data_IF_258396308214
#
_entry.id   IF_258396308214
#
_cell.length_a   1.000
_cell.length_b   1.000
_cell.length_c   1.000
_cell.angle_alpha   90.00
_cell.angle_beta   90.00
_cell.angle_gamma   90.00
#
_symmetry.space_group_name_H-M   'P 1'
#
loop_
_entity.id
_entity.type
_entity.pdbx_description
1 polymer ?
#
# COMPACT_ATOMS: atom_id res chain seq x y z
N UNK A 1 -29.62 -35.22 63.09
CA UNK A 1 -30.93 -33.98 63.28
C UNK A 1 -30.84 -33.01 63.07
N UNK A 2 -31.08 -31.74 61.90
CA UNK A 2 -32.43 -32.60 61.75
C UNK A 2 -32.71 -31.23 60.11
N UNK A 3 -33.24 -31.94 58.97
CA UNK A 3 -34.40 -31.36 57.98
C UNK A 3 -34.00 -30.64 57.35
N UNK A 4 -33.73 -30.52 56.00
CA UNK A 4 -34.68 -30.88 54.88
C UNK A 4 -35.26 -29.28 54.67
N UNK A 5 -34.55 -28.40 53.69
CA UNK A 5 -35.37 -27.91 52.50
C UNK A 5 -35.01 -27.99 51.17
N UNK A 6 -35.45 -28.47 50.17
CA UNK A 6 -35.02 -28.30 48.54
C UNK A 6 -35.95 -27.53 48.07
N UNK A 7 -35.05 -26.61 47.25
CA UNK A 7 -36.21 -26.00 46.15
C UNK A 7 -35.44 -26.43 44.54
N UNK A 8 -37.24 -26.63 44.05
CA UNK A 8 -36.74 -27.02 42.81
C UNK A 8 -36.92 -25.88 41.67
N UNK A 9 -35.82 -25.91 41.23
CA UNK A 9 -35.49 -25.35 40.16
C UNK A 9 -36.38 -25.97 38.81
N UNK A 10 -37.00 -25.56 38.09
CA UNK A 10 -37.55 -26.32 37.05
C UNK A 10 -36.57 -26.02 35.33
N UNK A 11 -36.07 -26.73 35.12
CA UNK A 11 -35.87 -26.90 33.46
C UNK A 11 -36.98 -27.17 32.48
N UNK A 12 -37.47 -25.47 31.99
CA UNK A 12 -38.23 -25.30 30.61
C UNK A 12 -37.27 -25.86 29.51
N UNK A 13 -37.76 -26.68 28.62
CA UNK A 13 -36.91 -26.86 27.35
C UNK A 13 -37.49 -25.92 26.63
N UNK A 14 -36.91 -25.81 25.42
CA UNK A 14 -36.89 -24.87 24.09
C UNK A 14 -38.13 -25.44 23.01
N UNK A 15 -39.09 -24.65 22.71
CA UNK A 15 -40.30 -25.00 21.61
C UNK A 15 -39.87 -25.36 20.34
N UNK A 16 -40.11 -26.36 19.08
CA UNK A 16 -39.30 -26.56 18.05
C UNK A 16 -40.73 -25.67 17.18
N UNK A 17 -40.36 -25.29 16.02
CA UNK A 17 -40.78 -24.24 15.41
C UNK A 17 -42.58 -25.07 14.73
N UNK A 18 -43.39 -23.54 14.77
CA UNK A 18 -44.49 -23.27 13.71
C UNK A 18 -44.44 -23.29 12.63
N UNK A 19 -45.14 -23.83 11.20
CA UNK A 19 -44.73 -23.66 10.06
C UNK A 19 -45.63 -22.51 9.80
N UNK A 20 -45.46 -21.27 9.15
CA UNK A 20 -46.21 -19.97 8.61
C UNK A 20 -46.45 -20.76 7.04
N UNK A 21 -47.51 -20.74 6.24
CA UNK A 21 -47.88 -21.05 4.90
C UNK A 21 -47.37 -19.30 4.38
N UNK A 22 -46.67 -19.11 3.41
CA UNK A 22 -47.40 -17.97 2.60
C UNK A 22 -47.27 -18.38 1.17
N UNK A 23 -48.48 -17.41 1.03
CA UNK A 23 -49.62 -17.77 -0.13
C UNK A 23 -48.82 -17.07 -1.29
N UNK A 24 -48.49 -17.38 -2.61
CA UNK A 24 -47.92 -17.43 -3.54
C UNK A 24 -48.83 -16.58 -4.79
N UNK A 25 -48.26 -14.75 -4.82
CA UNK A 25 -49.44 -14.18 -5.90
C UNK A 25 -48.27 -14.37 -7.29
N UNK A 26 -48.93 -14.71 -8.69
CA UNK A 26 -47.85 -15.05 -9.94
C UNK A 26 -48.40 -13.85 -10.83
N UNK A 27 -47.23 -13.18 -11.02
CA UNK A 27 -47.16 -12.47 -12.58
C UNK A 27 -46.27 -12.92 -13.81
N UNK A 28 -46.47 -13.11 -14.61
CA UNK A 28 -45.78 -14.24 -15.52
C UNK A 28 -44.27 -13.29 -16.15
N UNK A 29 -43.55 -14.35 -16.64
CA UNK A 29 -42.41 -14.47 -16.95
C UNK A 29 -41.91 -14.22 -18.97
N UNK A 30 -41.60 -13.30 -19.22
CA UNK A 30 -41.12 -12.73 -20.16
C UNK A 30 -40.20 -13.67 -21.43
N UNK A 31 -40.49 -14.13 -22.32
CA UNK A 31 -39.86 -15.07 -22.96
C UNK A 31 -38.77 -15.07 -23.75
N UNK A 32 -37.81 -15.75 -23.39
CA UNK A 32 -36.36 -15.97 -23.87
C UNK A 32 -36.30 -16.80 -25.16
N UNK A 33 -35.96 -15.83 -26.70
CA UNK A 33 -36.11 -16.49 -27.93
C UNK A 33 -34.25 -17.04 -28.04
N UNK A 34 -33.99 -18.17 -28.22
CA UNK A 34 -33.12 -18.67 -28.96
C UNK A 34 -33.37 -18.38 -30.58
N UNK A 35 -32.19 -18.04 -31.18
CA UNK A 35 -31.88 -18.37 -32.52
C UNK A 35 -30.60 -18.82 -33.05
N UNK A 36 -30.65 -20.01 -33.58
CA UNK A 36 -29.50 -20.73 -33.93
C UNK A 36 -28.75 -20.42 -35.17
N UNK A 37 -27.67 -20.73 -35.70
CA UNK A 37 -26.85 -20.32 -36.49
C UNK A 37 -26.76 -21.22 -37.19
N UNK A 38 -26.47 -21.52 -38.65
CA UNK A 38 -26.40 -21.88 -39.86
C UNK A 38 -24.73 -21.68 -39.96
N UNK A 39 -24.19 -22.93 -40.81
CA UNK A 39 -22.62 -22.47 -41.13
C UNK A 39 -23.13 -22.38 -42.83
N UNK A 40 -21.77 -21.50 -43.09
CA UNK A 40 -21.04 -22.48 -44.62
C UNK A 40 -19.83 -21.47 -45.22
N UNK A 41 -18.62 -21.78 -45.74
CA UNK A 41 -17.66 -21.19 -45.47
C UNK A 41 -17.05 -20.77 -47.03
N UNK A 42 -16.08 -20.43 -46.54
CA UNK A 42 -15.10 -19.81 -47.51
C UNK A 42 -13.82 -19.16 -47.23
N UNK A 43 -12.56 -19.86 -47.52
CA UNK A 43 -11.18 -19.84 -47.38
C UNK A 43 -10.60 -18.20 -48.19
N UNK A 44 -9.78 -18.83 -48.56
CA UNK A 44 -8.17 -17.56 -47.93
C UNK A 44 -7.68 -15.89 -48.24
N UNK A 45 -7.59 -15.23 -48.00
CA UNK A 45 -6.71 -14.03 -48.65
C UNK A 45 -5.91 -14.03 -47.00
N UNK A 46 -4.77 -14.01 -47.69
CA UNK A 46 -3.17 -13.32 -46.83
C UNK A 46 -3.68 -11.92 -46.94
N UNK A 47 -3.10 -11.32 -45.30
CA UNK A 47 -3.18 -10.14 -45.42
C UNK A 47 -2.74 -10.03 -44.19
N UNK A 48 -0.69 -9.88 -44.20
CA UNK A 48 0.27 -9.74 -42.94
C UNK A 48 0.03 -8.63 -42.37
N UNK A 49 -0.87 -8.08 -41.13
CA UNK A 49 -0.85 -6.98 -40.41
C UNK A 49 0.05 -7.12 -39.15
N UNK A 50 0.62 -6.15 -39.49
CA UNK A 50 1.62 -5.60 -38.32
C UNK A 50 0.86 -4.90 -37.44
N UNK A 51 0.26 -5.41 -36.82
CA UNK A 51 -0.68 -4.68 -35.81
C UNK A 51 -0.17 -4.57 -34.37
N UNK A 52 0.75 -3.12 -34.26
CA UNK A 52 0.99 -2.89 -33.16
C UNK A 52 -0.13 -2.17 -32.17
N UNK A 53 -0.32 -2.56 -31.52
CA UNK A 53 -1.23 -2.57 -29.71
C UNK A 53 -2.28 -3.17 -29.92
N UNK A 54 -2.76 -4.22 -28.22
CA UNK A 54 -2.81 -2.88 -27.50
C UNK A 54 -1.74 -2.90 -26.46
N UNK A 55 -1.49 -1.73 -26.19
CA UNK A 55 -0.04 -1.61 -24.96
C UNK A 55 -0.66 -2.46 -23.28
N UNK A 56 -0.36 -3.47 -22.97
CA UNK A 56 -0.52 -4.25 -22.07
C UNK A 56 -1.17 -3.67 -20.65
N UNK A 57 -1.68 -4.17 -19.76
CA UNK A 57 -1.85 -3.83 -18.46
C UNK A 57 -0.21 -3.44 -17.64
N UNK A 58 0.70 -4.42 -17.99
CA UNK A 58 1.91 -3.48 -17.74
C UNK A 58 2.39 -2.66 -18.14
N UNK A 59 2.71 -2.82 -19.07
CA UNK A 59 2.92 -1.29 -20.16
C UNK A 59 2.93 -0.17 -19.37
N UNK A 60 1.16 -0.16 -19.13
CA UNK A 60 0.40 1.08 -18.45
C UNK A 60 0.81 1.27 -16.96
N UNK A 61 1.05 0.10 -16.39
CA UNK A 61 1.80 0.20 -14.92
C UNK A 61 3.46 0.72 -14.88
N UNK A 62 4.20 0.41 -15.54
CA UNK A 62 5.49 0.50 -15.80
C UNK A 62 5.45 1.95 -16.30
N UNK A 63 4.98 2.52 -17.19
CA UNK A 63 4.77 4.01 -17.61
C UNK A 63 4.10 4.85 -16.39
N UNK A 64 2.98 4.63 -15.52
CA UNK A 64 2.99 5.36 -14.74
C UNK A 64 3.83 5.28 -13.32
N UNK A 65 4.39 3.97 -13.22
CA UNK A 65 5.66 3.91 -12.41
C UNK A 65 6.55 5.39 -12.66
N UNK A 66 7.19 4.99 -14.07
CA UNK A 66 8.10 5.67 -14.40
C UNK A 66 8.03 7.13 -14.05
N UNK A 67 7.14 7.90 -14.81
CA UNK A 67 6.05 9.41 -15.00
C UNK A 67 6.35 9.72 -13.66
N UNK A 68 5.53 8.92 -12.44
CA UNK A 68 5.66 9.43 -11.06
C UNK A 68 7.14 9.62 -10.53
N UNK A 69 7.77 8.66 -11.07
CA UNK A 69 9.44 8.80 -10.23
C UNK A 69 10.52 10.05 -10.55
N UNK A 70 9.99 10.13 -12.03
CA UNK A 70 10.92 11.53 -12.28
C UNK A 70 10.59 12.43 -11.24
N UNK A 71 9.67 13.00 -11.38
CA UNK A 71 9.39 14.92 -11.23
C UNK A 71 8.62 14.64 -9.50
N UNK A 72 8.55 13.16 -9.30
CA UNK A 72 7.55 13.53 -8.03
C UNK A 72 5.91 13.69 -8.31
N UNK A 73 4.78 13.07 -7.85
CA UNK A 73 3.23 13.68 -7.82
C UNK A 73 3.15 15.21 -7.01
N UNK A 74 4.23 15.16 -6.35
CA UNK A 74 4.04 16.85 -5.65
C UNK A 74 4.93 17.65 -5.45
N UNK A 75 5.66 17.84 -6.42
CA UNK A 75 6.83 18.56 -6.36
C UNK A 75 6.82 20.34 -5.68
N UNK A 76 5.45 20.95 -5.34
CA UNK A 76 5.03 21.86 -4.27
C UNK A 76 4.98 21.77 -3.23
N UNK A 77 4.81 20.33 -2.92
CA UNK A 77 4.67 20.12 -1.44
C UNK A 77 5.61 19.48 -0.41
N UNK A 78 6.36 20.47 0.38
CA UNK A 78 7.48 20.57 0.67
C UNK A 78 7.84 19.29 1.90
N UNK A 79 6.82 18.41 2.75
CA UNK A 79 6.72 17.49 3.56
C UNK A 79 7.06 15.79 2.95
N UNK A 80 7.27 15.30 3.67
CA UNK A 80 8.16 15.65 5.35
C UNK A 80 9.59 16.09 4.81
N UNK A 81 10.31 17.26 5.68
CA UNK A 81 11.58 17.63 5.81
C UNK A 81 12.62 16.44 6.23
N UNK A 82 13.77 16.56 5.88
CA UNK A 82 14.77 15.13 7.26
C UNK A 82 14.75 15.38 8.68
N UNK A 83 14.69 16.80 8.92
CA UNK A 83 14.13 17.21 10.16
C UNK A 83 12.76 16.20 10.85
N UNK A 84 11.79 16.25 10.03
CA UNK A 84 11.12 15.98 10.22
C UNK A 84 10.64 14.03 10.64
N UNK A 85 11.20 13.50 9.58
CA UNK A 85 11.55 12.23 9.31
C UNK A 85 12.70 11.38 10.28
N UNK A 86 13.72 12.45 10.82
CA UNK A 86 14.60 12.41 11.77
C UNK A 86 13.75 12.04 13.23
N UNK A 87 13.01 13.42 13.76
CA UNK A 87 12.51 13.70 14.60
C UNK A 87 10.99 12.37 14.96
N UNK A 88 10.46 11.96 13.83
CA UNK A 88 9.41 10.74 14.13
C UNK A 88 9.71 9.38 14.18
N UNK A 89 11.05 9.40 13.73
CA UNK A 89 11.98 7.86 14.00
C UNK A 89 12.47 7.91 15.37
N UNK A 90 12.87 9.02 15.88
CA UNK A 90 13.20 9.05 17.19
C UNK A 90 12.02 9.01 18.14
N UNK A 91 11.63 9.45 18.41
CA UNK A 91 10.00 9.33 18.64
C UNK A 91 9.45 8.12 18.94
N UNK A 92 9.44 7.29 17.53
CA UNK A 92 8.42 5.98 17.20
C UNK A 92 9.86 5.06 17.79
N UNK A 93 10.92 4.80 17.40
CA UNK A 93 12.07 4.24 18.27
C UNK A 93 12.39 4.46 19.93
N UNK A 94 11.48 4.63 20.44
CA UNK A 94 11.63 5.23 21.52
C UNK A 94 10.37 4.52 22.59
N UNK A 95 9.46 4.60 21.65
CA UNK A 95 8.36 3.65 21.82
C UNK A 95 7.95 1.89 21.47
N UNK A 96 8.76 1.96 20.20
CA UNK A 96 8.72 0.83 19.43
C UNK A 96 10.23 -0.25 19.56
N UNK A 97 10.80 0.22 20.40
CA UNK A 97 12.26 0.27 20.32
C UNK A 97 13.35 0.18 18.34
N UNK A 98 14.33 0.29 18.57
CA UNK A 98 14.77 0.55 17.75
C UNK A 98 14.99 -0.27 16.37
N UNK A 99 14.77 0.16 14.87
CA UNK A 99 14.51 -1.12 14.15
C UNK A 99 16.25 -0.44 13.47
N UNK A 100 16.97 -1.71 13.36
CA UNK A 100 18.28 -1.77 12.43
C UNK A 100 18.09 -2.69 11.25
N UNK A 101 18.56 -2.38 10.24
CA UNK A 101 18.08 -3.51 9.16
C UNK A 101 19.42 -4.60 9.04
N UNK A 102 19.26 -5.95 9.28
CA UNK A 102 19.86 -7.11 9.55
C UNK A 102 20.99 -6.44 8.24
N UNK A 103 22.00 -7.17 8.91
CA UNK A 103 23.35 -7.36 8.06
C UNK A 103 23.35 -8.44 6.87
N UNK A 104 22.11 -9.58 6.78
CA UNK A 104 21.87 -10.50 6.51
C UNK A 104 20.49 -10.82 6.27
N UNK A 105 19.70 -11.38 5.20
CA UNK A 105 17.98 -11.82 5.35
C UNK A 105 18.19 -13.35 5.37
N UNK A 106 17.69 -13.27 6.96
CA UNK A 106 17.15 -15.28 7.13
C UNK A 106 15.93 -15.41 6.88
N UNK A 107 15.19 -15.88 6.29
CA UNK A 107 13.97 -16.66 6.21
C UNK A 107 13.28 -17.11 7.38
N UNK A 108 12.24 -16.34 8.13
CA UNK A 108 11.78 -17.44 9.22
C UNK A 108 11.50 -18.35 8.81
N UNK A 109 11.20 -18.98 9.82
CA UNK A 109 10.64 -20.88 9.91
C UNK A 109 9.29 -20.77 10.37
N UNK A 110 8.96 -19.61 11.60
CA UNK A 110 8.06 -19.61 12.15
C UNK A 110 6.84 -18.63 11.87
N UNK A 111 7.36 -17.74 10.98
CA UNK A 111 6.71 -15.94 10.57
C UNK A 111 6.53 -16.16 9.03
N UNK A 112 5.38 -15.94 8.31
CA UNK A 112 5.61 -15.70 7.15
C UNK A 112 6.67 -14.32 6.55
N UNK A 113 6.53 -13.15 7.16
CA UNK A 113 6.83 -11.78 7.37
C UNK A 113 7.08 -11.49 5.90
N UNK A 114 6.56 -10.18 6.10
CA UNK A 114 6.69 -9.71 4.17
C UNK A 114 8.06 -9.09 3.68
N UNK A 115 8.60 -9.75 2.84
CA UNK A 115 9.33 -9.90 2.12
C UNK A 115 10.37 -10.60 2.74
N UNK A 116 10.52 -11.19 3.88
CA UNK A 116 11.77 -11.50 4.64
C UNK A 116 12.07 -13.02 4.65
N UNK A 117 12.54 -12.53 3.12
CA UNK A 117 13.49 -14.22 2.63
C UNK A 117 14.88 -13.48 1.79
N UNK A 118 16.03 -14.62 1.68
CA UNK A 118 16.85 -14.38 0.97
C UNK A 118 16.27 -14.66 -0.48
N UNK A 119 15.41 -15.61 -0.47
CA UNK A 119 14.85 -15.90 -1.90
C UNK A 119 14.14 -14.97 -2.74
N UNK A 120 14.48 -14.07 -3.67
CA UNK A 120 13.44 -13.04 -3.88
C UNK A 120 11.86 -13.57 -4.42
N UNK A 121 11.83 -15.14 -4.63
CA UNK A 121 10.69 -15.73 -5.46
C UNK A 121 9.88 -15.90 -3.93
N UNK A 122 10.73 -16.09 -3.20
CA UNK A 122 9.84 -16.52 -1.53
C UNK A 122 9.44 -15.02 -1.08
N UNK A 123 10.45 -14.12 -1.17
CA UNK A 123 9.85 -12.92 -0.50
C UNK A 123 8.87 -12.62 -1.36
N UNK A 124 8.28 -13.05 -2.48
CA UNK A 124 7.44 -11.87 -3.23
C UNK A 124 6.54 -12.64 -2.45
N UNK A 125 6.13 -14.13 -2.66
CA UNK A 125 5.29 -15.19 -2.35
C UNK A 125 4.38 -14.70 -1.11
N UNK A 126 5.48 -14.83 0.18
CA UNK A 126 5.43 -13.80 1.48
C UNK A 126 4.40 -12.76 1.50
N UNK A 127 5.11 -11.89 0.76
CA UNK A 127 4.34 -10.82 0.27
C UNK A 127 2.97 -10.84 -0.12
N UNK A 128 2.56 -11.59 -0.84
CA UNK A 128 1.57 -11.47 -1.58
C UNK A 128 0.52 -12.17 -0.19
N UNK A 129 0.82 -13.31 0.47
CA UNK A 129 0.25 -14.02 1.74
C UNK A 129 -0.19 -12.90 2.73
N UNK A 130 0.71 -11.98 2.80
CA UNK A 130 0.74 -10.83 3.77
C UNK A 130 -0.62 -9.97 3.17
N UNK A 131 -0.89 -9.28 2.12
CA UNK A 131 -1.66 -8.51 1.70
C UNK A 131 -3.41 -8.72 2.47
N UNK A 132 -3.97 -7.79 2.30
CA UNK A 132 -5.14 -7.53 3.00
C UNK A 132 -5.22 -8.69 4.14
N UNK A 133 -4.24 -8.51 5.06
CA UNK A 133 -4.83 -9.85 6.24
C UNK A 133 -3.94 -9.55 7.22
N UNK A 134 -3.86 -10.25 8.09
CA UNK A 134 -3.23 -10.11 9.54
C UNK A 134 -1.92 -10.78 9.36
N UNK A 135 -0.82 -10.30 10.41
CA UNK A 135 0.46 -10.80 10.55
C UNK A 135 0.26 -12.83 10.78
N UNK A 136 -0.46 -12.43 12.05
CA UNK A 136 -1.01 -13.84 12.17
C UNK A 136 -1.50 -14.87 11.39
N UNK A 137 -2.81 -14.21 10.37
CA UNK A 137 -3.32 -14.69 9.43
C UNK A 137 -2.56 -15.23 7.83
N UNK A 138 -1.64 -14.56 8.07
CA UNK A 138 -0.49 -14.80 6.82
C UNK A 138 0.52 -15.61 7.07
N UNK A 139 1.11 -15.80 9.01
CA UNK A 139 2.06 -16.57 9.60
C UNK A 139 1.62 -17.67 9.38
N UNK A 140 -0.26 -18.06 9.63
CA UNK A 140 -0.94 -19.25 9.20
C UNK A 140 -1.16 -19.58 8.14
N UNK A 141 -0.88 -19.05 7.46
CA UNK A 141 -1.29 -19.21 5.40
C UNK A 141 -0.32 -20.09 5.40
N UNK A 142 1.25 -19.26 5.58
CA UNK A 142 2.08 -19.38 5.01
C UNK A 142 2.88 -21.63 6.22
N UNK A 143 2.70 -21.32 7.50
CA UNK A 143 2.25 -22.50 7.49
C UNK A 143 2.15 -23.77 7.60
N UNK A 144 0.74 -23.90 6.72
CA UNK A 144 -0.06 -24.46 6.65
C UNK A 144 0.65 -24.76 4.71
N UNK A 145 1.13 -23.52 4.14
CA UNK A 145 1.86 -24.03 2.72
C UNK A 145 2.82 -25.09 2.79
N UNK A 146 3.79 -24.93 4.46
CA UNK A 146 5.21 -25.55 4.05
C UNK A 146 4.30 -26.99 5.01
N UNK A 147 3.50 -27.23 5.49
CA UNK A 147 2.74 -28.60 5.91
C UNK A 147 2.30 -29.34 4.82
N UNK A 148 1.31 -28.57 3.98
CA UNK A 148 0.61 -29.04 2.81
C UNK A 148 1.84 -29.27 1.78
N UNK A 149 3.02 -29.10 1.49
CA UNK A 149 3.90 -29.16 0.25
C UNK A 149 5.54 -29.70 0.85
N UNK A 150 5.62 -29.30 1.84
CA UNK A 150 6.84 -29.89 3.00
C UNK A 150 7.78 -28.70 2.25
N UNK A 151 7.52 -27.64 2.36
CA UNK A 151 8.16 -26.07 2.11
C UNK A 151 7.18 -25.00 1.33
N UNK A 152 6.81 -23.79 1.81
CA UNK A 152 6.34 -22.70 0.74
C UNK A 152 7.40 -22.29 0.13
N UNK A 153 8.53 -23.29 -0.01
CA UNK A 153 9.70 -22.92 -1.22
C UNK A 153 9.36 -24.16 -2.24
N UNK A 154 8.89 -25.15 -1.81
CA UNK A 154 8.55 -26.34 -3.03
C UNK A 154 7.62 -26.25 -4.03
N UNK A 155 8.35 -25.54 -4.79
CA UNK A 155 7.49 -24.49 -5.93
C UNK A 155 7.35 -25.42 -6.70
N UNK A 156 7.40 -26.98 -7.15
CA UNK A 156 7.50 -27.67 -8.11
C UNK A 156 6.26 -28.70 -7.45
N UNK A 157 5.91 -29.09 -6.49
CA UNK A 157 4.83 -29.56 -5.53
C UNK A 157 3.77 -28.19 -5.44
N UNK A 158 4.23 -27.38 -5.35
CA UNK A 158 2.62 -26.25 -5.51
C UNK A 158 2.30 -25.90 -6.74
N UNK A 159 2.74 -25.88 -8.03
CA UNK A 159 2.46 -26.10 -8.95
C UNK A 159 1.54 -27.21 -9.24
N UNK A 160 2.39 -28.49 -9.55
CA UNK A 160 1.77 -29.87 -9.50
C UNK A 160 0.81 -29.75 -8.84
N UNK A 161 0.31 -29.04 -7.63
CA UNK A 161 -0.58 -29.07 -6.73
C UNK A 161 -2.06 -28.63 -7.26
N UNK A 162 -1.85 -27.94 -8.44
CA UNK A 162 -3.07 -26.93 -8.82
C UNK A 162 -3.29 -25.81 -7.78
N UNK A 163 -4.86 -25.08 -8.31
CA UNK A 163 -4.58 -23.68 -8.02
C UNK A 163 -5.94 -24.11 -6.76
N UNK A 164 -6.56 -25.44 -6.77
CA UNK A 164 -7.52 -25.68 -5.70
C UNK A 164 -7.24 -26.18 -4.53
N UNK A 165 -5.87 -27.06 -4.27
CA UNK A 165 -5.01 -27.41 -3.54
C UNK A 165 -4.34 -26.22 -2.92
N UNK A 166 -3.48 -25.35 -3.81
CA UNK A 166 -3.27 -23.94 -2.86
C UNK A 166 -4.23 -23.29 -2.18
N UNK A 167 -5.21 -23.23 -3.04
CA UNK A 167 -6.09 -22.03 -2.48
C UNK A 167 -6.04 -22.99 -1.09
N UNK A 168 -6.70 -24.37 -0.61
CA UNK A 168 -7.39 -24.28 0.00
C UNK A 168 -6.15 -24.15 1.31
N UNK A 169 -4.87 -25.08 1.50
CA UNK A 169 -3.85 -24.64 1.72
C UNK A 169 -3.48 -22.99 2.59
N UNK A 170 -3.94 -21.87 2.15
CA UNK A 170 -4.05 -20.65 2.52
C UNK A 170 -5.21 -19.97 2.63
N UNK A 171 -6.03 -20.62 2.24
CA UNK A 171 -7.25 -20.18 3.22
C UNK A 171 -7.60 -19.72 4.14
N UNK A 172 -7.02 -19.92 5.45
CA UNK A 172 -6.64 -19.14 6.45
C UNK A 172 -6.19 -17.70 6.61
N UNK A 173 -5.51 -16.97 5.50
CA UNK A 173 -5.03 -16.43 5.18
C UNK A 173 -5.93 -15.18 4.57
N UNK A 174 -7.11 -15.63 3.92
CA UNK A 174 -8.02 -14.74 3.45
C UNK A 174 -8.01 -14.81 1.97
N UNK A 175 -9.00 -13.72 0.82
CA UNK A 175 -8.75 -13.94 -0.38
C UNK A 175 -8.44 -14.92 -0.62
N UNK A 176 -8.17 -16.53 -0.62
CA UNK A 176 -7.67 -17.16 -1.00
C UNK A 176 -7.30 -17.72 -2.56
N UNK A 177 -8.46 -17.65 -3.20
CA UNK A 177 -9.08 -17.50 -4.30
C UNK A 177 -8.31 -16.70 -4.99
N UNK A 178 -8.12 -15.20 -4.78
CA UNK A 178 -7.04 -14.68 -5.56
C UNK A 178 -5.57 -14.52 -5.22
N UNK A 179 -5.32 -14.89 -4.42
CA UNK A 179 -3.83 -14.95 -4.01
C UNK A 179 -3.62 -16.49 -4.51
N UNK A 180 -4.13 -17.69 -4.28
CA UNK A 180 -3.56 -18.73 -5.21
C UNK A 180 -3.23 -18.03 -6.51
N UNK A 181 -4.70 -18.04 -7.10
CA UNK A 181 -4.17 -17.54 -8.93
C UNK A 181 -2.90 -16.24 -9.17
N UNK A 182 -2.83 -15.80 -8.17
CA UNK A 182 -2.10 -14.63 -8.54
C UNK A 182 -0.22 -15.77 -8.56
N UNK A 183 -0.24 -16.06 -7.54
CA UNK A 183 0.98 -16.74 -7.19
C UNK A 183 1.25 -17.78 -8.24
N UNK A 184 0.77 -18.48 -8.22
CA UNK A 184 0.71 -19.52 -9.56
C UNK A 184 1.14 -18.48 -10.69
N UNK A 185 -0.05 -17.54 -10.97
CA UNK A 185 0.83 -17.13 -12.15
C UNK A 185 2.16 -16.48 -12.35
N UNK A 186 2.39 -16.11 -10.88
CA UNK A 186 4.08 -15.63 -10.64
C UNK A 186 4.60 -16.73 -11.05
N UNK A 187 4.85 -18.26 -10.22
CA UNK A 187 5.35 -19.11 -10.66
C UNK A 187 5.64 -19.79 -12.23
N UNK A 188 4.48 -19.54 -12.78
CA UNK A 188 4.53 -20.11 -14.17
C UNK A 188 5.35 -18.86 -15.17
N UNK A 189 4.96 -17.58 -15.22
CA UNK A 189 5.62 -16.56 -15.41
C UNK A 189 6.99 -16.52 -15.12
N UNK A 190 7.78 -16.74 -14.20
CA UNK A 190 9.67 -16.94 -13.75
C UNK A 190 9.40 -18.51 -14.04
N UNK A 191 9.15 -19.54 -14.38
CA UNK A 191 9.47 -20.40 -14.96
C UNK A 191 9.87 -20.64 -16.72
N UNK A 192 8.70 -19.97 -17.14
CA UNK A 192 8.45 -19.15 -18.45
C UNK A 192 9.69 -18.94 -18.85
N UNK A 193 9.61 -17.55 -18.29
CA UNK A 193 10.86 -16.23 -18.64
C UNK A 193 12.42 -16.97 -18.12
N UNK A 194 12.90 -18.00 -17.38
CA UNK A 194 14.33 -18.11 -16.31
C UNK A 194 14.22 -19.28 -16.71
N UNK A 195 13.23 -20.51 -17.19
CA UNK A 195 13.46 -21.73 -16.85
C UNK A 195 13.63 -22.22 -14.98
N UNK A 196 13.84 -21.63 -14.60
CA UNK A 196 13.58 -21.86 -13.07
C UNK A 196 12.46 -21.24 -12.11
N UNK A 197 12.13 -21.41 -10.91
CA UNK A 197 11.57 -21.04 -9.82
C UNK A 197 12.84 -20.08 -8.70
N UNK A 198 13.08 -19.27 -10.09
CA UNK A 198 13.61 -18.13 -9.40
C UNK A 198 13.80 -17.14 -9.77
N UNK A 199 14.17 -15.78 -8.95
CA UNK A 199 14.27 -14.54 -8.84
C UNK A 199 15.12 -13.51 -8.92
N UNK A 200 16.73 -14.53 -8.14
CA UNK A 200 17.26 -14.22 -7.24
C UNK A 200 18.65 -13.26 -8.46
N UNK A 201 18.13 -13.54 -9.42
CA UNK A 201 18.84 -12.37 -10.80
C UNK A 201 18.93 -11.00 -10.31
N UNK A 202 17.78 -10.98 -9.18
CA UNK A 202 17.09 -9.45 -8.62
C UNK A 202 18.12 -9.17 -7.72
N UNK A 203 19.00 -9.80 -6.88
CA UNK A 203 20.19 -9.23 -5.97
C UNK A 203 21.08 -8.72 -6.80
N UNK A 204 21.30 -9.13 -8.40
CA UNK A 204 22.35 -7.95 -8.90
C UNK A 204 22.32 -7.33 -9.77
N UNK A 205 20.64 -6.60 -9.73
CA UNK A 205 19.96 -5.94 -10.67
C UNK A 205 20.17 -4.35 -9.95
N UNK A 206 19.64 -3.43 -10.79
CA UNK A 206 19.71 -2.14 -9.97
C UNK A 206 18.22 -1.91 -9.51
N UNK A 207 18.40 -0.88 -8.82
CA UNK A 207 17.19 -0.65 -8.14
C UNK A 207 15.56 -0.56 -8.87
N UNK A 208 16.03 0.20 -10.18
CA UNK A 208 15.15 0.11 -11.10
C UNK A 208 15.10 -0.96 -11.92
N UNK A 209 15.51 -1.52 -12.29
CA UNK A 209 15.34 -3.08 -13.02
C UNK A 209 14.62 -3.23 -12.29
N UNK A 210 14.67 -3.70 -11.16
CA UNK A 210 14.62 -4.80 -10.34
C UNK A 210 13.01 -4.34 -9.60
N UNK A 211 12.27 -3.75 -9.79
CA UNK A 211 11.21 -2.32 -9.37
C UNK A 211 10.36 -3.23 -10.78
N UNK A 212 11.31 -2.43 -11.98
CA UNK A 212 10.11 -2.65 -13.45
C UNK A 212 10.04 -4.28 -13.81
N UNK A 213 11.17 -4.58 -13.15
CA UNK A 213 10.51 -6.22 -13.46
C UNK A 213 9.50 -7.29 -12.73
N UNK A 214 9.85 -6.73 -10.89
CA UNK A 214 8.55 -7.10 -10.31
C UNK A 214 7.18 -6.81 -10.69
N UNK A 215 7.26 -5.30 -11.08
CA UNK A 215 6.19 -4.61 -11.70
C UNK A 215 5.45 -5.10 -12.63
N UNK A 216 6.11 -6.41 -13.98
CA UNK A 216 6.11 -7.09 -14.55
C UNK A 216 5.23 -8.53 -14.60
N UNK A 217 5.24 -8.65 -13.33
CA UNK A 217 4.39 -10.02 -12.90
C UNK A 217 2.56 -9.23 -12.47
N UNK A 218 1.67 -10.60 -12.97
CA UNK A 218 0.79 -9.93 -12.88
C UNK A 218 0.30 -10.12 -10.87
N UNK A 219 -0.75 -9.45 -11.12
CA UNK A 219 -0.84 -9.54 -9.42
C UNK A 219 -0.16 -8.77 -8.19
N UNK A 220 1.31 -8.18 -8.96
CA UNK A 220 2.57 -7.28 -8.30
C UNK A 220 1.83 -5.58 -8.76
N UNK A 221 2.35 -4.97 -7.60
CA UNK A 221 2.20 -3.77 -8.17
C UNK A 221 3.29 -2.81 -7.01
N UNK A 222 3.01 -1.52 -6.82
CA UNK A 222 4.28 -1.32 -6.34
C UNK A 222 4.55 -1.48 -5.05
N UNK A 223 3.47 -1.43 -3.74
CA UNK A 223 3.68 -1.59 -2.96
C UNK A 223 4.36 -3.44 -2.50
N UNK A 224 3.95 -4.14 -3.45
CA UNK A 224 4.49 -5.52 -3.23
C UNK A 224 5.98 -5.89 -3.88
N UNK A 225 6.25 -5.02 -4.18
CA UNK A 225 7.22 -4.62 -5.31
C UNK A 225 8.42 -4.00 -4.08
N UNK A 226 8.13 -2.57 -3.76
CA UNK A 226 8.75 -2.05 -3.03
C UNK A 226 8.97 -2.91 -1.32
N UNK A 227 7.67 -3.90 -0.81
CA UNK A 227 8.75 -4.66 -0.01
C UNK A 227 9.71 -5.52 -0.04
N UNK A 228 9.40 -6.13 -1.59
CA UNK A 228 10.49 -7.07 -2.06
C UNK A 228 11.84 -6.48 -1.62
N UNK A 229 11.89 -5.57 -2.78
CA UNK A 229 13.35 -4.18 -2.49
C UNK A 229 13.55 -3.43 -1.14
N UNK A 230 12.89 -3.82 -0.17
CA UNK A 230 13.12 -3.07 0.78
C UNK A 230 13.69 -4.06 1.67
N UNK A 231 12.94 -5.49 1.50
CA UNK A 231 13.57 -6.27 2.83
C UNK A 231 14.42 -7.60 2.68
N UNK A 232 14.08 -7.83 1.03
CA UNK A 232 14.73 -8.97 0.33
C UNK A 232 16.25 -8.52 -0.11
N UNK A 233 15.85 -7.62 -1.03
CA UNK A 233 17.04 -6.74 -1.62
C UNK A 233 17.97 -5.84 -0.82
N UNK A 234 17.39 -5.62 0.37
CA UNK A 234 18.17 -4.70 1.10
C UNK A 234 17.98 -3.20 0.39
N UNK A 235 17.33 -2.92 -0.12
CA UNK A 235 17.23 -1.58 -1.25
C UNK A 235 16.58 -0.57 -0.02
N UNK A 236 17.04 0.96 -0.11
CA UNK A 236 16.87 1.72 0.32
C UNK A 236 14.83 2.01 -0.35
N UNK A 237 14.25 1.59 -0.46
CA UNK A 237 13.06 1.84 -1.23
C UNK A 237 11.54 1.52 -0.30
N UNK A 238 10.88 2.68 0.07
CA UNK A 238 9.89 3.20 1.11
C UNK A 238 8.85 2.66 0.97
N UNK A 239 8.34 1.68 1.01
CA UNK A 239 6.79 0.81 1.12
C UNK A 239 5.66 1.20 1.75
N UNK A 240 4.68 1.62 1.22
CA UNK A 240 3.69 2.38 1.72
C UNK A 240 2.65 1.83 2.04
N UNK A 241 2.32 0.76 3.12
CA UNK A 241 1.07 0.57 3.09
C UNK A 241 -0.27 0.61 3.63
N UNK A 242 -1.12 0.31 4.48
CA UNK A 242 -2.31 0.87 4.87
C UNK A 242 -1.88 1.75 6.34
N UNK A 243 -1.21 1.36 6.89
CA UNK A 243 -0.69 1.98 8.56
C UNK A 243 -0.06 3.19 7.81
N UNK A 244 1.43 2.97 7.25
CA UNK A 244 2.46 4.19 6.88
C UNK A 244 1.26 5.08 6.07
N UNK A 245 0.57 4.65 5.21
CA UNK A 245 -0.59 5.81 4.51
C UNK A 245 -1.30 6.36 5.22
N UNK A 246 -2.03 5.77 6.53
CA UNK A 246 -2.50 6.70 7.25
C UNK A 246 -1.83 7.64 8.01
N UNK A 247 -0.85 7.31 8.70
CA UNK A 247 0.25 8.09 9.68
C UNK A 247 0.66 9.38 8.92
N UNK A 248 1.57 9.14 8.28
CA UNK A 248 2.19 9.47 6.95
C UNK A 248 0.89 11.25 6.26
N UNK A 249 -0.30 10.46 6.66
CA UNK A 249 -1.90 11.70 6.36
C UNK A 249 -1.79 12.45 7.65
N UNK A 250 -2.07 11.53 8.66
CA UNK A 250 -1.98 12.32 9.84
C UNK A 250 -0.77 13.04 10.44
N UNK A 251 0.15 12.96 9.73
CA UNK A 251 1.31 13.82 9.80
C UNK A 251 1.28 15.03 9.04
N UNK A 252 0.16 14.97 8.29
CA UNK A 252 0.48 15.93 6.80
C UNK A 252 2.08 15.44 5.95
N UNK A 253 2.26 14.69 6.02
CA UNK A 253 3.34 14.41 5.61
C UNK A 253 2.67 14.28 3.49
N UNK A 254 1.87 14.49 3.38
CA UNK A 254 1.38 14.55 1.95
C UNK A 254 0.07 14.87 1.68
N UNK A 255 -0.27 15.61 0.14
CA UNK A 255 -1.52 15.98 0.10
C UNK A 255 -3.09 15.18 0.59
N UNK A 256 -4.00 15.58 1.29
CA UNK A 256 -4.91 14.86 1.45
C UNK A 256 -5.85 14.12 0.18
N UNK A 257 -5.60 14.25 -0.81
CA UNK A 257 -6.39 13.87 -2.21
C UNK A 257 -5.46 12.62 -2.45
N UNK A 258 -3.58 12.53 -1.86
CA UNK A 258 -3.07 11.53 -2.58
C UNK A 258 -3.41 9.96 -2.73
N UNK A 259 -3.61 9.58 -3.57
CA UNK A 259 -3.47 8.08 -3.58
C UNK A 259 -2.49 7.58 -3.38
N UNK A 260 -2.50 6.20 -3.02
CA UNK A 260 -1.09 5.10 -2.00
C UNK A 260 -0.18 5.08 -3.29
N UNK A 261 -0.47 5.26 -4.34
CA UNK A 261 0.47 4.86 -5.17
C UNK A 261 1.41 6.32 -5.52
N UNK A 262 0.57 7.86 -5.46
CA UNK A 262 1.54 8.86 -5.22
C UNK A 262 1.80 9.40 -3.86
N UNK A 263 1.41 8.38 -2.72
CA UNK A 263 1.96 8.77 -1.10
C UNK A 263 3.40 7.57 -1.20
N UNK A 264 3.05 6.95 -1.93
CA UNK A 264 4.61 5.89 -2.71
C UNK A 264 5.53 6.55 -3.26
N UNK A 265 5.48 7.32 -4.39
CA UNK A 265 6.62 7.86 -4.97
C UNK A 265 6.61 9.24 -4.58
N UNK A 266 6.09 10.01 -3.90
CA UNK A 266 6.47 11.15 -2.82
C UNK A 266 6.79 11.04 -1.50
N UNK A 267 6.66 9.76 -1.27
CA UNK A 267 7.69 9.47 0.39
C UNK A 267 8.53 9.13 -0.05
N UNK A 268 8.92 8.13 -1.01
CA UNK A 268 10.20 7.24 -1.47
C UNK A 268 11.12 8.47 -1.92
N UNK A 269 10.78 9.61 -2.69
CA UNK A 269 11.70 10.58 -2.35
C UNK A 269 12.19 11.36 -1.75
N UNK A 270 10.90 11.97 -0.98
CA UNK A 270 11.45 12.99 0.70
C UNK A 270 12.09 12.63 1.14
N UNK A 271 11.66 11.20 2.06
CA UNK A 271 11.94 9.98 3.08
C UNK A 271 13.98 9.94 2.92
N UNK A 272 14.82 10.44 3.79
CA UNK A 272 16.23 10.30 3.53
C UNK A 272 16.31 8.47 3.61
N UNK A 273 17.32 8.32 3.07
CA UNK A 273 17.78 6.75 2.94
C UNK A 273 17.69 5.72 3.93
N UNK A 274 18.53 6.39 4.77
CA UNK A 274 18.77 6.27 6.67
C UNK A 274 17.83 5.95 7.18
N UNK A 275 16.46 6.48 7.01
CA UNK A 275 15.35 6.51 7.70
C UNK A 275 14.21 5.24 7.25
N UNK A 276 14.22 4.79 5.68
CA UNK A 276 13.29 4.20 5.03
C UNK A 276 12.41 2.97 5.67
N UNK A 277 13.97 2.16 5.95
CA UNK A 277 14.01 0.72 6.52
C UNK A 277 13.23 1.08 8.01
N UNK A 278 13.46 1.96 9.08
CA UNK A 278 13.27 1.97 10.32
C UNK A 278 12.04 2.63 10.04
N UNK A 279 11.54 3.65 9.85
CA UNK A 279 10.13 4.35 9.56
C UNK A 279 9.00 3.12 9.20
N UNK A 280 9.59 2.94 8.29
CA UNK A 280 8.30 2.02 7.95
C UNK A 280 7.96 0.61 8.46
N UNK A 281 9.19 0.19 9.54
CA UNK A 281 8.69 -0.54 10.42
C UNK A 281 7.55 -0.32 11.50
N UNK A 282 8.64 1.21 12.02
CA UNK A 282 7.78 1.82 13.12
C UNK A 282 6.59 2.30 12.91
N UNK A 283 6.10 2.71 11.63
CA UNK A 283 4.82 3.31 11.09
C UNK A 283 4.04 2.02 11.72
N UNK A 284 4.58 0.87 10.41
CA UNK A 284 3.43 -0.36 10.86
C UNK A 284 3.13 -0.30 12.52
N UNK A 285 4.40 -0.54 13.06
CA UNK A 285 4.28 -1.11 14.52
C UNK A 285 2.82 -0.05 15.51
N UNK A 286 3.97 1.59 15.18
CA UNK A 286 2.71 2.47 15.92
C UNK A 286 1.38 2.15 15.31
N UNK A 287 0.97 2.17 14.09
CA UNK A 287 -0.42 1.91 13.56
C UNK A 287 -1.23 0.83 13.91
N UNK A 288 -0.32 -0.19 14.18
CA UNK A 288 -0.86 -1.40 14.78
C UNK A 288 -1.48 -1.07 16.36
N UNK A 289 -0.65 -0.30 17.32
CA UNK A 289 -0.97 -0.53 18.83
C UNK A 289 -1.73 0.97 19.39
N UNK A 290 -1.20 2.16 18.83
CA UNK A 290 -1.76 3.28 19.00
C UNK A 290 -2.81 3.24 18.76
N UNK A 291 -3.56 3.66 20.12
CA UNK A 291 -4.91 4.28 19.93
C UNK A 291 -5.90 5.55 18.85
N UNK A 292 -5.03 6.50 18.81
CA UNK A 292 -4.92 7.52 17.70
C UNK A 292 -4.95 7.10 16.34
N UNK A 293 -3.67 6.57 16.04
CA UNK A 293 -3.07 6.01 15.05
C UNK A 293 -3.60 4.40 14.44
N UNK A 294 -4.05 3.90 15.13
CA UNK A 294 -4.94 2.62 14.49
C UNK A 294 -5.61 3.11 13.49
N UNK A 295 -6.96 1.87 12.56
CA UNK A 295 -7.62 2.24 12.02
C UNK A 295 -8.67 2.26 12.91
N UNK A 296 -9.78 3.44 12.46
CA UNK A 296 -10.69 4.13 13.71
C UNK A 296 -10.31 4.56 14.92
N UNK A 297 -9.24 4.87 15.01
CA UNK A 297 -8.93 5.50 16.00
C UNK A 297 -9.20 6.98 16.39
N UNK A 298 -9.47 7.13 17.76
CA UNK A 298 -10.36 8.59 17.85
C UNK A 298 -8.81 9.55 18.40
N UNK A 299 -8.98 10.59 17.95
CA UNK A 299 -7.61 11.66 18.47
C UNK A 299 -8.15 11.87 19.93
N UNK A 300 -6.88 11.51 20.71
CA UNK A 300 -7.19 12.16 22.47
C UNK A 300 -6.25 12.82 22.82
N UNK A 301 -5.33 12.99 22.00
CA UNK A 301 -4.20 14.00 22.54
C UNK A 301 -3.05 13.21 22.92
N UNK A 302 -3.17 11.64 23.67
CA UNK A 302 -2.13 11.07 24.21
C UNK A 302 -0.71 10.65 23.03
N UNK A 303 -0.98 10.30 22.06
CA UNK A 303 -0.37 9.94 20.84
C UNK A 303 0.73 11.08 20.84
N UNK A 304 2.18 11.25 21.75
CA UNK A 304 3.43 11.58 21.32
C UNK A 304 3.79 11.68 19.80
N UNK A 305 3.75 11.35 18.86
CA UNK A 305 4.29 11.34 17.92
C UNK A 305 3.24 12.50 17.14
N UNK A 306 1.78 12.40 17.35
CA UNK A 306 0.95 13.05 16.75
C UNK A 306 0.92 14.76 17.69
N UNK A 307 1.13 14.96 19.43
CA UNK A 307 1.45 15.86 19.95
C UNK A 307 2.48 16.60 19.25
N UNK A 308 4.13 15.65 18.96
CA UNK A 308 5.32 16.66 18.84
C UNK A 308 5.11 17.10 17.35
N UNK A 309 4.27 16.98 16.43
CA UNK A 309 4.20 17.14 14.81
C UNK A 309 3.08 18.49 14.88
N UNK A 310 1.79 18.32 16.03
CA UNK A 310 1.02 19.33 16.16
C UNK A 310 1.71 20.94 17.41
N UNK A 311 2.82 20.39 18.28
CA UNK A 311 3.31 21.49 18.57
C UNK A 311 4.10 22.08 17.48
N UNK A 312 4.63 21.62 16.81
CA UNK A 312 6.14 21.75 15.90
C UNK A 312 5.27 23.01 14.58
N UNK A 313 3.61 22.41 14.53
CA UNK A 313 3.19 23.35 13.86
C UNK A 313 2.79 24.56 14.64
N UNK A 314 2.39 24.81 15.91
CA UNK A 314 1.62 25.28 16.50
C UNK A 314 2.47 26.70 16.41
N UNK A 315 4.47 26.28 16.50
CA UNK A 315 5.36 27.14 16.75
C UNK A 315 5.80 27.85 15.49
N UNK A 316 5.37 27.28 14.15
CA UNK A 316 5.44 27.79 12.89
C UNK A 316 4.76 28.66 12.51
N UNK A 317 3.39 28.66 13.01
CA UNK A 317 1.90 29.70 13.17
C UNK A 317 2.52 31.07 13.73
N UNK A 318 3.31 30.35 14.73
CA UNK A 318 3.70 31.75 15.37
C UNK A 318 4.82 32.61 15.03
N UNK A 319 5.19 32.22 14.18
CA UNK A 319 6.64 32.76 13.27
C UNK A 319 6.27 33.47 12.43
N UNK A 320 5.19 33.05 11.93
CA UNK A 320 4.73 33.51 10.80
C UNK A 320 4.00 35.26 10.98
N UNK A 321 3.43 35.84 12.36
CA UNK A 321 2.51 36.55 12.73
C UNK A 321 3.69 37.75 13.22
N UNK A 322 4.81 37.44 13.32
CA UNK A 322 6.06 39.13 13.45
C UNK A 322 6.84 39.22 12.27
N UNK A 323 5.75 40.04 11.45
CA UNK A 323 6.35 40.75 10.17
C UNK A 323 5.62 42.11 10.43
N UNK A 324 5.36 42.85 11.19
CA UNK A 324 4.80 44.20 11.49
C UNK A 324 6.18 44.85 10.50
N UNK A 325 5.55 45.32 9.07
CA UNK A 325 6.15 46.31 8.38
C UNK A 325 6.16 47.69 8.89
N UNK A 326 7.07 47.99 9.60
CA UNK A 326 7.21 49.67 9.69
C UNK A 326 7.24 50.24 8.46
N UNK A 327 5.91 50.93 8.56
CA UNK A 327 5.56 51.97 7.31
C UNK A 327 5.81 53.21 7.93
N UNK A 328 7.35 54.04 7.40
CA UNK A 328 7.88 55.12 7.75
C UNK A 328 6.48 56.05 6.77
N UNK A 329 6.67 57.50 7.39
CA UNK A 329 5.90 58.44 7.11
C UNK A 329 6.69 59.05 5.71
N UNK A 330 5.51 59.05 4.40
CA UNK A 330 5.57 59.99 3.34
C UNK A 330 5.49 61.99 3.79
N UNK A 331 6.74 62.07 3.58
CA UNK A 331 6.63 64.00 3.60
C UNK A 331 6.21 64.02 1.99
N UNK A 332 5.06 65.07 2.64
CA UNK A 332 4.30 65.83 1.11
C UNK A 332 5.43 66.44 0.51
N UNK A 333 5.54 66.26 -0.84
CA UNK A 333 6.51 67.57 -1.17
C UNK A 333 5.41 68.58 -1.76
N UNK A 334 5.15 69.50 -1.67
CA UNK A 334 4.54 71.00 -1.88
C UNK A 334 4.97 71.31 -3.17
N UNK A 335 4.08 71.38 -4.24
CA UNK A 335 4.41 72.14 -5.62
C UNK A 335 3.81 73.41 -5.63
N UNK A 336 5.26 73.77 -5.64
CA UNK A 336 4.68 75.94 -6.11
C UNK A 336 5.47 75.62 -7.30
N UNK A 337 4.86 76.29 -8.34
CA UNK A 337 4.90 76.60 -9.54
C UNK A 337 4.98 78.14 -9.75
N UNK A 338 6.13 78.20 -9.94
CA UNK A 338 6.82 79.63 -10.11
C UNK A 338 6.17 80.01 -11.45
N UNK A 339 5.74 81.78 -11.56
CA UNK A 339 5.37 82.14 -12.50
C UNK A 339 6.50 83.12 -13.29
N UNK A 340 6.48 82.84 -14.98
CA UNK A 340 7.27 83.74 -15.83
C UNK A 340 6.54 84.34 -16.96
N UNK A 341 6.23 85.48 -16.87
CA UNK A 341 6.27 86.43 -18.18
C UNK A 341 7.11 86.39 -18.82
N UNK A 342 7.05 86.04 -20.19
CA UNK A 342 7.72 86.68 -21.38
C UNK A 342 6.37 87.05 -22.48
N UNK A 343 6.53 88.58 -22.59
CA UNK A 343 5.76 89.39 -23.62
C UNK A 343 6.28 89.22 -24.87
N UNK A 344 5.32 88.98 -25.83
CA UNK A 344 5.39 90.10 -27.11
C UNK A 344 6.20 89.44 -28.62
N UNK A 345 5.49 89.08 -29.37
CA UNK A 345 5.70 89.23 -30.59
C UNK A 345 4.61 88.98 -31.90
N UNK A 346 4.55 89.97 -32.63
CA UNK A 346 3.24 89.83 -33.24
C UNK A 346 3.08 89.13 -34.72
N UNK A 347 2.33 88.94 -35.30
CA UNK A 347 1.37 88.72 -36.16
C UNK A 347 -0.03 88.89 -36.68
#
# INVERSE_FOLDING_TARGET
>A
MAIRQATRRSTRLPPSPVQVKAEVSMSPPRKVRKIKKESTPSEPLTEIKNETSPTTLKDRKLKAHQKNSLDGPFPTYPRPTPSECSLAHDILSSLHGRRIRPSEVVASKTRAGCGDSPSVLDALVRTILSQNTSDKNSTRAKLSMDETYGGSDNWEDIVAGGREKLQEAIKCGGLSQVKSKVILSILEQAKSKYGEYSLDHLHKASTDDAMAELLGFDGVGPKTASCVLLFCLQREDFAVDTHVHRITGLLGWRPKTASREQTYHHLNKRIPDEHKYGLHILFVNHGKVCDECKAGGRVTGKCELRRAFRDQAAKGVKGETQVEEELKPVVKEEAKGEVKEEQNDRA
#
